data_IF_575480070958
#
_entry.id   IF_575480070958
#
_cell.length_a   1.000
_cell.length_b   1.000
_cell.length_c   1.000
_cell.angle_alpha   90.00
_cell.angle_beta   90.00
_cell.angle_gamma   90.00
#
_symmetry.space_group_name_H-M   'P 1'
#
loop_
_entity.id
_entity.type
_entity.pdbx_description
1 polymer ?
#
# COMPACT_ATOMS: atom_id res chain seq x y z
N UNK A 1 -13.68 5.88 9.00
CA UNK A 1 -14.74 6.23 8.42
C UNK A 1 -14.99 4.44 8.00
N UNK A 2 -16.27 3.34 8.69
CA UNK A 2 -16.03 2.08 7.98
C UNK A 2 -17.17 1.86 6.98
N UNK A 3 -15.97 1.72 5.43
CA UNK A 3 -17.00 1.38 4.16
C UNK A 3 -17.13 -0.54 4.11
N UNK A 4 -17.94 -0.53 3.63
CA UNK A 4 -19.00 -2.06 3.57
C UNK A 4 -18.23 -2.38 1.88
N UNK A 5 -17.61 -3.59 2.05
CA UNK A 5 -17.41 -3.31 0.69
C UNK A 5 -18.38 -3.96 0.06
N UNK A 6 -19.47 -4.69 0.03
CA UNK A 6 -20.67 -4.98 -0.52
C UNK A 6 -21.98 -4.68 0.50
N UNK A 7 -22.44 -3.35 0.02
CA UNK A 7 -23.82 -3.01 0.55
C UNK A 7 -24.32 -3.36 0.26
N UNK A 8 -24.76 -4.00 -1.06
CA UNK A 8 -26.27 -5.13 -1.34
C UNK A 8 -26.54 -6.03 -0.73
N UNK A 9 -25.29 -6.34 0.23
CA UNK A 9 -26.20 -7.67 1.01
C UNK A 9 -27.09 -7.25 1.95
N UNK A 10 -26.97 -5.81 2.22
CA UNK A 10 -27.91 -5.67 3.27
C UNK A 10 -29.39 -5.46 2.89
N UNK A 11 -30.09 -5.69 1.81
CA UNK A 11 -30.75 -5.86 1.72
C UNK A 11 -31.14 -7.51 1.61
N UNK A 12 -30.61 -7.95 2.28
CA UNK A 12 -30.71 -9.86 3.05
C UNK A 12 -31.55 -9.38 4.60
N UNK A 13 -31.60 -7.89 5.14
CA UNK A 13 -32.08 -8.02 6.30
C UNK A 13 -33.75 -8.12 6.17
N UNK A 14 -34.33 -8.05 4.61
CA UNK A 14 -35.45 -7.49 4.20
C UNK A 14 -36.15 -9.08 4.65
N UNK A 15 -35.11 -10.47 4.45
CA UNK A 15 -36.01 -11.93 4.47
C UNK A 15 -36.06 -12.20 5.90
N UNK A 16 -36.19 -11.28 6.69
CA UNK A 16 -36.51 -10.79 8.44
C UNK A 16 -37.78 -10.66 8.51
N UNK A 17 -38.09 -9.90 7.22
CA UNK A 17 -39.89 -9.83 7.32
C UNK A 17 -41.03 -11.10 7.33
N UNK A 18 -40.62 -11.89 6.47
CA UNK A 18 -41.49 -12.90 6.04
C UNK A 18 -40.93 -14.01 7.27
N UNK A 19 -39.75 -14.37 7.90
CA UNK A 19 -39.35 -15.12 9.11
C UNK A 19 -39.84 -14.99 9.92
N UNK A 20 -40.30 -13.88 10.50
CA UNK A 20 -40.68 -13.27 11.40
C UNK A 20 -42.45 -13.26 11.49
N UNK A 21 -42.68 -12.79 10.48
CA UNK A 21 -44.38 -13.31 10.07
C UNK A 21 -44.76 -14.48 9.74
N UNK A 22 -43.77 -15.54 9.49
CA UNK A 22 -43.92 -17.09 9.65
C UNK A 22 -43.67 -17.86 11.01
N UNK A 23 -43.14 -17.25 11.76
CA UNK A 23 -42.56 -17.34 13.25
C UNK A 23 -44.30 -17.13 13.95
N UNK A 24 -44.92 -15.98 13.59
CA UNK A 24 -46.11 -15.56 14.40
C UNK A 24 -47.37 -16.11 14.01
N UNK A 25 -46.95 -16.64 12.72
CA UNK A 25 -48.08 -17.57 12.35
C UNK A 25 -48.44 -19.00 12.65
N UNK A 26 -47.03 -19.22 12.88
CA UNK A 26 -47.12 -20.85 13.28
C UNK A 26 -47.15 -20.92 14.57
N UNK A 27 -46.92 -19.99 15.31
CA UNK A 27 -47.17 -19.80 16.62
C UNK A 27 -48.55 -20.01 17.52
N UNK A 28 -49.73 -19.16 16.36
CA UNK A 28 -51.07 -18.64 16.51
C UNK A 28 -51.59 -20.57 16.18
N UNK A 29 -51.05 -21.29 14.98
CA UNK A 29 -51.56 -22.71 14.99
C UNK A 29 -51.23 -23.55 15.63
N UNK A 30 -49.73 -23.65 16.50
CA UNK A 30 -48.97 -24.12 17.30
C UNK A 30 -50.05 -24.35 18.38
N UNK A 31 -51.29 -23.81 18.56
CA UNK A 31 -51.60 -23.63 20.22
C UNK A 31 -53.06 -24.91 19.98
N UNK A 32 -52.59 -26.28 20.49
CA UNK A 32 -53.39 -27.36 20.27
C UNK A 32 -54.42 -26.94 21.72
N UNK A 33 -55.69 -27.39 21.24
CA UNK A 33 -56.71 -26.76 21.80
C UNK A 33 -57.24 -27.82 22.50
N UNK A 34 -56.88 -28.48 23.32
CA UNK A 34 -57.16 -29.43 24.47
C UNK A 34 -58.91 -29.23 24.80
N UNK A 35 -59.72 -29.59 24.70
CA UNK A 35 -61.04 -29.61 24.90
C UNK A 35 -60.91 -30.17 26.32
N UNK A 36 -61.14 -29.79 27.82
CA UNK A 36 -61.08 -29.98 28.96
C UNK A 36 -62.28 -29.43 29.49
N UNK A 37 -63.28 -30.59 30.16
CA UNK A 37 -64.23 -30.85 31.30
C UNK A 37 -64.51 -29.69 32.40
N UNK A 38 -63.62 -29.12 32.85
CA UNK A 38 -63.48 -27.99 34.08
C UNK A 38 -61.90 -27.94 33.70
N UNK A 39 -61.68 -26.36 34.14
CA UNK A 39 -60.56 -25.20 33.98
C UNK A 39 -60.42 -25.18 35.24
N UNK A 40 -61.05 -25.08 36.28
CA UNK A 40 -60.68 -24.82 37.78
C UNK A 40 -59.73 -25.22 38.29
N UNK A 41 -59.10 -26.39 37.78
CA UNK A 41 -57.93 -26.90 38.86
C UNK A 41 -56.00 -25.96 37.95
N UNK A 42 -56.45 -24.87 36.90
CA UNK A 42 -55.44 -24.46 36.56
C UNK A 42 -55.44 -23.28 36.38
N UNK A 43 -56.60 -22.58 36.83
CA UNK A 43 -56.66 -20.98 37.84
C UNK A 43 -55.30 -20.91 38.48
N UNK A 44 -54.07 -20.58 38.40
CA UNK A 44 -52.94 -20.02 39.19
C UNK A 44 -51.84 -20.48 38.78
N UNK A 45 -51.62 -21.14 37.75
CA UNK A 45 -50.42 -21.35 37.13
C UNK A 45 -49.23 -20.29 36.76
N UNK A 46 -48.98 -20.15 36.92
CA UNK A 46 -47.98 -19.07 36.39
C UNK A 46 -47.47 -19.23 35.52
N UNK A 47 -46.77 -18.65 34.47
CA UNK A 47 -46.53 -18.98 32.86
C UNK A 47 -45.23 -19.23 33.16
N UNK A 48 -45.09 -20.46 32.50
CA UNK A 48 -43.47 -21.47 32.86
C UNK A 48 -42.41 -20.58 32.21
N UNK A 49 -41.64 -20.79 32.42
CA UNK A 49 -39.68 -20.44 32.05
C UNK A 49 -39.74 -20.69 31.00
N UNK A 50 -40.40 -21.95 30.72
CA UNK A 50 -40.33 -22.54 29.03
C UNK A 50 -40.82 -22.05 27.84
N UNK A 51 -41.64 -20.86 27.94
CA UNK A 51 -41.81 -19.85 27.52
C UNK A 51 -41.63 -19.00 26.70
N UNK A 52 -40.42 -18.82 27.47
CA UNK A 52 -39.32 -17.33 27.57
C UNK A 52 -38.36 -18.20 26.79
N UNK A 53 -37.95 -19.09 26.98
CA UNK A 53 -37.11 -20.36 26.50
C UNK A 53 -37.20 -20.54 25.18
N UNK A 54 -38.66 -20.63 24.43
CA UNK A 54 -38.60 -20.84 23.34
C UNK A 54 -38.74 -19.77 22.43
N UNK A 55 -38.92 -18.67 23.09
CA UNK A 55 -38.72 -17.16 22.36
C UNK A 55 -37.46 -16.84 22.75
N UNK A 56 -37.06 -16.91 23.24
CA UNK A 56 -35.11 -16.68 23.66
C UNK A 56 -34.65 -17.57 22.31
N UNK A 57 -35.04 -18.60 22.07
CA UNK A 57 -34.26 -19.54 21.13
C UNK A 57 -34.21 -18.88 19.37
N UNK A 58 -35.46 -18.45 19.66
CA UNK A 58 -35.77 -17.83 18.16
C UNK A 58 -34.91 -16.48 18.06
N UNK A 59 -34.74 -15.34 19.16
CA UNK A 59 -34.13 -14.60 18.79
C UNK A 59 -32.39 -14.57 18.67
N UNK A 60 -31.75 -15.85 19.75
CA UNK A 60 -30.70 -16.06 19.01
C UNK A 60 -30.45 -16.44 18.08
N UNK A 61 -31.52 -17.15 17.28
CA UNK A 61 -31.40 -17.41 15.63
C UNK A 61 -31.30 -16.47 14.89
N UNK A 62 -32.16 -15.60 15.09
CA UNK A 62 -32.37 -13.96 14.02
C UNK A 62 -30.37 -13.20 14.74
N UNK A 63 -30.51 -13.54 15.70
CA UNK A 63 -28.94 -12.43 15.93
C UNK A 63 -28.12 -13.01 15.01
N UNK A 64 -27.89 -14.46 15.51
CA UNK A 64 -26.65 -15.06 14.61
C UNK A 64 -27.00 -14.96 12.91
N UNK A 65 -28.23 -15.47 12.22
CA UNK A 65 -27.97 -14.79 11.00
C UNK A 65 -27.81 -13.34 10.82
N UNK A 66 -28.18 -12.44 11.92
CA UNK A 66 -27.59 -10.92 11.30
C UNK A 66 -26.00 -10.86 11.58
N UNK A 67 -25.42 -11.43 12.46
CA UNK A 67 -24.39 -11.49 12.26
C UNK A 67 -23.54 -12.13 10.93
N UNK A 68 -24.37 -13.17 10.65
CA UNK A 68 -23.68 -13.48 9.34
C UNK A 68 -23.93 -11.92 8.15
N UNK A 69 -25.14 -11.99 8.23
CA UNK A 69 -25.33 -10.95 7.19
C UNK A 69 -24.22 -9.77 7.31
N UNK A 70 -23.96 -9.37 8.31
CA UNK A 70 -22.81 -8.17 8.77
C UNK A 70 -21.57 -8.76 7.95
N UNK A 71 -21.33 -9.69 8.44
CA UNK A 71 -19.93 -10.54 8.17
C UNK A 71 -19.81 -10.77 6.29
N UNK A 72 -20.78 -11.13 5.82
CA UNK A 72 -21.12 -11.11 4.44
C UNK A 72 -21.15 -9.35 3.42
N UNK A 73 -21.00 -8.53 4.36
CA UNK A 73 -20.64 -6.88 4.29
C UNK A 73 -19.54 -6.81 4.37
N UNK A 74 -18.83 -7.96 5.05
CA UNK A 74 -17.28 -7.75 4.95
C UNK A 74 -17.38 -6.39 5.57
N UNK A 75 -16.90 -5.88 6.58
CA UNK A 75 -16.59 -4.50 6.94
C UNK A 75 -15.04 -4.37 6.94
N UNK A 76 -14.50 -3.43 6.24
CA UNK A 76 -13.05 -2.68 5.99
C UNK A 76 -12.68 -1.71 6.77
N UNK A 77 -12.31 -1.56 7.75
CA UNK A 77 -11.82 -0.13 8.09
C UNK A 77 -10.00 -0.40 7.12
N UNK A 78 -10.56 0.35 6.18
CA UNK A 78 -9.37 1.50 5.73
C UNK A 78 -9.07 2.28 6.62
N UNK A 79 -8.05 1.84 7.35
CA UNK A 79 -7.17 3.24 7.36
C UNK A 79 -6.66 3.54 5.81
N UNK A 80 -7.54 5.00 5.70
CA UNK A 80 -6.88 5.93 4.86
C UNK A 80 -5.74 6.18 6.02
N UNK A 81 -4.61 5.56 5.55
CA UNK A 81 -3.17 6.35 5.39
C UNK A 81 -3.63 8.04 4.85
N UNK A 82 -4.14 9.05 5.92
CA UNK A 82 -4.39 9.90 4.90
C UNK A 82 -2.54 10.16 4.18
N UNK A 83 -3.00 9.90 2.80
CA UNK A 83 -2.01 10.87 1.81
C UNK A 83 -2.33 12.19 2.52
N UNK A 84 -1.54 12.90 3.82
CA UNK A 84 -1.66 14.17 4.15
C UNK A 84 -1.54 14.49 2.53
N UNK A 85 -2.16 15.58 1.67
CA UNK A 85 -1.86 16.46 0.80
C UNK A 85 -0.73 17.71 1.35
N UNK A 86 0.17 16.96 2.25
CA UNK A 86 1.37 17.79 1.66
C UNK A 86 1.71 17.32 0.45
N UNK A 87 2.23 18.47 -0.08
CA UNK A 87 2.74 18.62 -1.51
C UNK A 87 3.92 17.97 -1.44
N UNK A 88 4.20 16.71 -1.81
CA UNK A 88 5.30 16.03 -1.66
C UNK A 88 5.91 16.23 -3.38
N UNK A 89 7.29 16.22 -2.96
CA UNK A 89 8.03 15.94 -4.73
C UNK A 89 8.10 14.53 -4.78
N UNK A 90 7.82 14.46 -6.04
CA UNK A 90 8.21 12.96 -6.75
C UNK A 90 9.89 13.23 -6.91
N UNK A 91 10.90 12.19 -6.24
CA UNK A 91 12.42 12.29 -6.30
C UNK A 91 12.10 10.41 -6.95
N UNK A 92 13.21 10.59 -8.06
CA UNK A 92 14.12 9.33 -8.26
C UNK A 92 15.46 9.83 -7.79
N UNK A 93 16.33 8.63 -6.84
CA UNK A 93 17.45 8.80 -6.68
C UNK A 93 18.67 7.58 -7.82
N UNK A 94 19.22 8.23 -8.84
CA UNK A 94 19.43 7.33 -9.76
C UNK A 94 21.45 6.95 -8.90
N UNK A 95 21.76 6.11 -9.05
CA UNK A 95 22.89 5.77 -8.34
C UNK A 95 24.05 4.91 -9.07
N UNK A 96 25.26 5.21 -9.21
CA UNK A 96 26.28 4.79 -9.86
C UNK A 96 26.47 3.29 -9.36
N UNK A 97 26.75 2.26 -9.59
CA UNK A 97 27.19 1.29 -9.39
C UNK A 97 28.36 0.30 -10.14
N UNK A 98 28.76 1.09 -11.14
CA UNK A 98 29.81 0.96 -11.95
C UNK A 98 31.52 0.83 -10.89
N UNK A 99 32.33 -0.23 -11.44
CA UNK A 99 33.44 -0.60 -11.12
C UNK A 99 34.20 0.21 -10.24
N UNK A 100 34.19 1.90 -10.94
CA UNK A 100 34.75 2.75 -10.96
C UNK A 100 34.66 3.53 -9.02
N UNK A 101 33.38 3.21 -9.12
CA UNK A 101 32.61 3.37 -7.42
C UNK A 101 33.37 2.67 -6.29
N UNK A 102 34.03 1.91 -6.83
CA UNK A 102 35.26 1.43 -5.72
C UNK A 102 36.45 2.24 -5.43
N UNK A 103 36.80 2.94 -5.97
CA UNK A 103 37.53 3.98 -5.86
C UNK A 103 37.96 4.17 -4.69
N UNK A 104 38.85 4.19 -3.34
CA UNK A 104 39.16 4.73 -2.09
C UNK A 104 39.53 6.10 -1.85
N UNK A 105 39.57 7.56 -2.95
CA UNK A 105 39.98 8.76 -3.16
C UNK A 105 38.88 9.17 -1.72
N UNK A 106 37.42 8.69 -1.76
CA UNK A 106 36.29 8.61 -0.69
C UNK A 106 36.17 7.75 1.01
N UNK A 107 36.35 7.90 2.08
CA UNK A 107 36.55 6.76 3.05
C UNK A 107 34.91 6.49 2.87
N UNK A 108 35.15 5.05 3.01
CA UNK A 108 35.98 3.99 2.96
C UNK A 108 35.93 3.80 1.06
N UNK A 109 35.02 4.59 0.18
CA UNK A 109 35.17 3.95 -1.20
C UNK A 109 33.80 4.74 -1.60
N UNK A 110 33.97 5.08 -3.16
CA UNK A 110 32.98 6.19 -3.40
C UNK A 110 31.24 5.85 -3.48
N UNK A 111 31.09 4.51 -3.17
CA UNK A 111 29.88 3.81 -3.25
C UNK A 111 29.28 4.16 -1.72
N UNK A 112 30.06 4.18 -0.90
CA UNK A 112 29.83 3.73 0.50
C UNK A 112 29.65 5.65 0.58
N UNK A 113 29.93 6.19 0.22
CA UNK A 113 29.76 7.97 0.27
C UNK A 113 28.61 7.92 0.01
N UNK A 114 28.30 7.77 -1.25
CA UNK A 114 27.19 8.27 -2.25
C UNK A 114 25.86 7.24 -1.35
N UNK A 115 26.16 6.14 -0.78
CA UNK A 115 24.93 5.81 0.36
C UNK A 115 24.87 6.30 1.40
N UNK A 116 25.76 6.76 2.11
CA UNK A 116 25.35 8.11 3.43
C UNK A 116 25.06 8.67 2.57
N UNK A 117 25.37 10.01 1.32
CA UNK A 117 24.86 11.19 0.77
C UNK A 117 23.02 10.46 0.41
N UNK A 118 22.55 9.64 0.34
CA UNK A 118 21.46 8.76 -0.02
C UNK A 118 20.98 9.02 1.17
N UNK A 119 21.50 8.31 1.93
CA UNK A 119 20.65 8.15 3.59
C UNK A 119 20.37 9.32 4.12
N UNK A 120 21.16 9.95 4.03
CA UNK A 120 21.17 11.32 4.79
C UNK A 120 20.10 12.41 4.17
N UNK A 121 19.98 12.27 3.04
CA UNK A 121 19.22 13.25 2.31
C UNK A 121 17.36 12.11 2.35
N UNK A 122 17.42 11.51 1.98
CA UNK A 122 15.85 10.23 2.34
C UNK A 122 15.90 10.83 3.94
N UNK A 123 16.75 10.76 5.00
CA UNK A 123 16.38 10.80 6.60
C UNK A 123 15.40 12.47 6.16
N UNK A 124 16.25 13.71 5.91
CA UNK A 124 14.90 14.67 6.33
C UNK A 124 13.89 14.62 4.99
N UNK A 125 13.61 14.05 4.94
CA UNK A 125 11.96 14.03 3.81
C UNK A 125 11.40 12.89 3.90
N UNK A 126 10.48 13.37 4.79
CA UNK A 126 9.56 12.48 5.44
C UNK A 126 7.93 12.38 4.46
N UNK A 127 7.38 13.09 4.10
CA UNK A 127 6.44 13.57 2.95
C UNK A 127 7.10 13.33 1.21
N UNK A 128 8.19 13.08 1.13
CA UNK A 128 8.60 12.93 -0.01
C UNK A 128 8.21 11.83 -1.03
N UNK A 129 7.64 11.26 -2.18
CA UNK A 129 8.07 10.18 -2.58
C UNK A 129 8.66 9.53 -3.31
N UNK A 130 9.85 8.93 -2.90
CA UNK A 130 11.33 8.66 -3.44
C UNK A 130 11.27 6.96 -4.17
N UNK A 131 11.76 7.25 -5.06
CA UNK A 131 12.26 5.70 -5.85
C UNK A 131 13.92 5.40 -6.01
N UNK A 132 13.98 4.65 -6.36
CA UNK A 132 15.75 3.92 -6.21
C UNK A 132 15.63 3.49 -7.45
N UNK A 133 16.68 4.31 -8.36
CA UNK A 133 17.56 3.45 -9.74
C UNK A 133 18.76 3.05 -9.61
N UNK A 134 19.43 2.06 -9.84
CA UNK A 134 20.52 1.85 -9.81
C UNK A 134 21.30 1.81 -11.56
N UNK A 135 22.20 1.93 -11.64
CA UNK A 135 22.61 1.85 -13.00
C UNK A 135 24.28 1.24 -12.85
N UNK A 136 24.95 0.92 -14.23
CA UNK A 136 26.21 0.48 -14.49
C UNK A 136 26.25 0.58 -16.06
N UNK A 137 26.25 -0.59 -16.84
CA UNK A 137 26.29 -1.04 -18.11
C UNK A 137 24.69 -0.96 -18.38
N UNK A 138 23.76 -1.14 -17.34
CA UNK A 138 22.35 -0.77 -17.97
C UNK A 138 21.83 -0.25 -16.73
N UNK A 139 20.38 0.28 -16.78
CA UNK A 139 19.46 1.12 -15.86
C UNK A 139 18.85 -0.10 -14.64
N UNK A 140 18.38 -0.21 -14.39
CA UNK A 140 17.79 -0.88 -13.04
C UNK A 140 17.07 -0.40 -12.24
N UNK A 141 15.80 -0.58 -12.22
CA UNK A 141 14.99 0.17 -10.84
C UNK A 141 14.79 -1.06 -9.55
N UNK A 142 15.42 -0.38 -8.39
CA UNK A 142 15.49 -1.48 -7.35
C UNK A 142 14.65 -1.29 -6.51
N UNK A 143 14.18 -0.05 -6.21
CA UNK A 143 12.63 -0.01 -5.82
C UNK A 143 12.35 1.19 -6.28
N UNK A 144 10.66 1.19 -6.30
CA UNK A 144 9.81 1.73 -6.85
C UNK A 144 9.08 3.05 -5.83
N UNK A 145 8.44 4.01 -6.99
CA UNK A 145 8.60 5.14 -5.90
C UNK A 145 8.01 4.67 -4.46
N UNK A 146 7.90 5.32 -3.42
CA UNK A 146 7.09 4.58 -2.49
C UNK A 146 7.72 5.73 -0.81
N UNK A 147 7.05 5.82 0.31
CA UNK A 147 7.05 7.05 1.04
C UNK A 147 7.45 6.23 2.36
N UNK A 148 8.04 5.34 2.24
CA UNK A 148 8.24 4.29 3.15
C UNK A 148 9.92 4.53 3.50
N UNK A 149 10.02 5.31 4.31
CA UNK A 149 11.46 5.46 5.10
C UNK A 149 12.25 4.42 4.75
N UNK A 150 12.07 3.83 5.80
CA UNK A 150 12.70 2.78 6.46
C UNK A 150 12.77 1.77 6.00
N UNK A 151 11.95 1.59 4.38
CA UNK A 151 12.18 0.65 3.07
C UNK A 151 13.21 0.88 2.23
N UNK A 152 13.82 2.40 1.78
CA UNK A 152 14.59 2.75 1.24
C UNK A 152 15.92 3.39 1.78
N UNK A 153 15.85 3.46 3.19
CA UNK A 153 17.23 3.15 4.24
C UNK A 153 17.64 2.05 3.85
N UNK A 154 17.13 1.04 3.75
CA UNK A 154 17.54 -0.32 4.37
C UNK A 154 17.92 -1.14 2.34
N UNK A 155 16.97 -0.58 1.76
CA UNK A 155 17.39 -0.73 0.66
C UNK A 155 18.72 0.07 -0.18
N UNK A 156 18.97 1.50 -0.04
CA UNK A 156 20.20 1.74 -0.09
C UNK A 156 21.16 1.21 0.87
N UNK A 157 21.45 0.70 2.01
CA UNK A 157 22.57 0.16 2.10
C UNK A 157 22.78 -1.73 1.78
N UNK A 158 21.77 -1.46 0.94
CA UNK A 158 22.40 -3.06 0.79
C UNK A 158 22.57 -2.92 -0.78
N UNK A 159 22.87 -2.22 -1.54
CA UNK A 159 23.28 -1.47 -2.52
C UNK A 159 25.03 -1.87 -2.35
N UNK A 160 24.79 -3.07 -3.63
CA UNK A 160 26.62 -3.00 -3.68
C UNK A 160 26.89 -3.56 -5.54
N UNK A 161 28.07 -3.32 -5.69
CA UNK A 161 28.71 -3.31 -7.25
C UNK A 161 28.29 -4.42 -7.89
N UNK A 162 27.64 -5.77 -7.16
CA UNK A 162 27.63 -6.90 -7.86
C UNK A 162 26.39 -7.13 -8.20
N UNK A 163 25.20 -5.89 -7.98
CA UNK A 163 23.89 -5.93 -8.35
C UNK A 163 23.20 -6.44 -10.04
N UNK A 164 24.26 -5.77 -11.07
CA UNK A 164 24.36 -5.65 -12.00
C UNK A 164 24.98 -6.26 -12.80
N UNK A 165 25.14 -7.41 -13.53
CA UNK A 165 25.71 -8.29 -14.64
C UNK A 165 26.47 -7.32 -15.43
N UNK A 166 26.52 -5.95 -15.66
CA UNK A 166 26.79 -5.21 -16.70
C UNK A 166 28.05 -3.79 -16.46
N UNK A 167 28.99 -4.30 -17.06
CA UNK A 167 30.31 -3.38 -16.95
C UNK A 167 30.00 -1.98 -17.66
N UNK A 168 30.83 -1.01 -17.16
CA UNK A 168 30.98 0.03 -17.67
C UNK A 168 29.52 1.05 -16.73
N UNK A 169 29.32 2.07 -17.90
CA UNK A 169 28.74 3.44 -17.10
C UNK A 169 27.46 3.59 -18.00
N UNK A 170 26.51 3.33 -18.09
CA UNK A 170 25.42 3.79 -18.92
C UNK A 170 24.58 4.98 -18.49
N UNK A 171 24.89 6.21 -17.78
CA UNK A 171 24.12 7.49 -17.37
C UNK A 171 22.82 7.58 -17.67
N UNK A 172 23.21 7.72 -19.55
CA UNK A 172 21.73 8.11 -20.24
C UNK A 172 20.69 6.31 -19.71
N UNK A 173 21.13 5.75 -19.68
CA UNK A 173 19.76 4.25 -19.32
C UNK A 173 19.68 5.03 -18.29
N UNK A 174 20.63 4.91 -17.26
CA UNK A 174 19.97 5.26 -15.93
C UNK A 174 19.10 6.24 -15.80
N UNK A 175 19.20 7.34 -16.14
CA UNK A 175 18.34 8.60 -16.15
C UNK A 175 17.37 8.26 -16.83
N UNK A 176 16.88 7.64 -18.59
CA UNK A 176 15.84 7.11 -18.85
C UNK A 176 14.79 5.72 -18.16
N UNK A 177 15.15 4.95 -17.40
CA UNK A 177 15.00 4.50 -16.18
C UNK A 177 14.56 5.50 -15.07
N UNK A 178 14.99 5.79 -14.90
CA UNK A 178 13.98 7.45 -13.44
C UNK A 178 13.44 8.10 -13.63
N UNK A 179 13.32 8.40 -15.57
CA UNK A 179 12.51 8.93 -16.21
C UNK A 179 11.18 7.75 -16.04
N UNK A 180 11.16 6.95 -16.61
CA UNK A 180 10.22 5.93 -16.86
C UNK A 180 9.76 5.75 -15.16
N UNK A 181 10.06 5.91 -14.09
CA UNK A 181 9.55 5.65 -12.79
C UNK A 181 8.89 6.71 -12.52
N UNK A 182 9.13 7.88 -12.63
CA UNK A 182 8.68 8.91 -11.91
C UNK A 182 7.85 10.06 -13.16
N UNK A 183 7.71 9.44 -14.26
CA UNK A 183 6.55 9.85 -15.64
C UNK A 183 5.43 10.53 -15.01
N UNK A 184 4.80 9.24 -14.50
CA UNK A 184 3.36 8.79 -14.28
C UNK A 184 2.83 9.35 -12.98
N UNK A 185 4.45 10.11 -12.01
CA UNK A 185 3.81 10.55 -10.43
C UNK A 185 2.70 11.41 -10.54
N UNK A 186 2.09 11.82 -9.66
CA UNK A 186 1.23 12.54 -9.18
C UNK A 186 1.86 14.03 -8.59
N UNK A 187 2.76 13.99 -8.03
CA UNK A 187 3.49 15.39 -7.37
C UNK A 187 3.90 16.47 -8.81
N UNK A 188 3.52 17.33 -8.14
CA UNK A 188 3.79 18.50 -9.17
C UNK A 188 4.82 18.82 -9.52
N UNK A 189 5.74 18.59 -8.84
CA UNK A 189 7.42 18.59 -8.79
C UNK A 189 7.75 17.47 -8.81
N UNK A 190 8.85 17.11 -9.80
CA UNK A 190 9.57 16.14 -9.99
C UNK A 190 11.07 15.96 -10.57
N UNK A 191 11.77 15.34 -9.70
CA UNK A 191 13.21 15.91 -9.79
C UNK A 191 14.04 14.24 -9.58
N UNK A 192 15.57 14.63 -10.33
CA UNK A 192 15.89 12.97 -10.65
C UNK A 192 17.50 13.60 -10.15
N UNK A 193 18.02 13.00 -9.12
CA UNK A 193 19.31 13.15 -7.81
C UNK A 193 20.05 11.86 -8.82
N UNK A 194 20.82 11.79 -9.51
CA UNK A 194 22.04 11.18 -10.23
C UNK A 194 23.66 11.54 -9.83
N UNK A 195 23.75 10.34 -9.08
CA UNK A 195 24.73 10.32 -8.07
C UNK A 195 25.73 9.36 -9.14
N UNK A 196 27.22 9.70 -9.38
CA UNK A 196 27.90 8.99 -10.50
C UNK A 196 29.25 10.12 -10.03
N UNK A 197 30.15 8.88 -10.44
CA UNK A 197 31.54 9.20 -10.55
C UNK A 197 32.33 9.79 -11.30
N UNK A 198 31.68 8.69 -12.66
CA UNK A 198 32.06 8.88 -14.12
C UNK A 198 31.64 9.61 -15.34
N UNK A 199 32.56 9.18 -16.39
CA UNK A 199 31.65 9.94 -18.07
C UNK A 199 31.20 8.81 -18.39
N UNK A 200 30.03 9.25 -19.40
CA UNK A 200 29.74 7.96 -20.02
C UNK A 200 30.35 6.91 -21.15
N UNK A 201 30.02 6.18 -20.65
CA UNK A 201 30.90 4.89 -21.88
C UNK A 201 30.34 3.59 -22.34
N UNK A 202 29.03 3.63 -22.12
CA UNK A 202 28.00 2.70 -22.27
C UNK A 202 26.57 3.05 -22.48
N UNK A 203 26.11 1.98 -22.86
CA UNK A 203 24.14 2.17 -22.40
C UNK A 203 24.22 2.83 -24.15
N UNK A 204 22.47 2.49 -24.35
CA UNK A 204 21.42 2.59 -25.64
C UNK A 204 21.24 4.04 -25.50
N UNK A 205 21.22 4.67 -24.90
CA UNK A 205 20.34 6.32 -24.98
C UNK A 205 21.63 7.25 -24.13
N UNK A 206 21.76 8.52 -25.00
CA UNK A 206 23.00 9.34 -24.55
C UNK A 206 22.29 9.82 -23.80
N UNK A 207 23.62 10.40 -22.76
CA UNK A 207 22.96 11.20 -21.53
C UNK A 207 21.78 12.68 -22.04
N UNK A 208 22.22 13.49 -23.21
CA UNK A 208 21.74 14.58 -23.27
C UNK A 208 20.58 14.44 -24.16
N UNK A 209 20.35 12.70 -24.75
CA UNK A 209 19.34 12.49 -24.99
C UNK A 209 17.75 12.31 -24.13
N UNK A 210 18.69 12.12 -23.07
CA UNK A 210 17.56 11.19 -21.77
C UNK A 210 17.54 13.00 -21.09
N UNK A 211 18.29 13.93 -20.91
CA UNK A 211 18.04 15.01 -20.69
C UNK A 211 16.82 16.17 -21.45
N UNK A 212 16.74 15.88 -22.58
CA UNK A 212 15.46 16.13 -23.39
C UNK A 212 14.41 15.90 -23.25
N UNK A 213 14.48 14.33 -22.97
CA UNK A 213 13.36 13.86 -22.45
C UNK A 213 12.72 14.35 -21.51
N UNK A 214 13.64 13.92 -20.46
CA UNK A 214 13.52 15.21 -18.55
C UNK A 214 12.81 16.16 -18.93
N UNK A 215 13.33 17.18 -20.07
CA UNK A 215 13.00 18.34 -20.01
C UNK A 215 11.58 18.65 -20.77
N UNK A 216 10.84 17.73 -21.75
CA UNK A 216 9.68 17.43 -22.32
C UNK A 216 8.77 17.32 -21.38
N UNK A 217 9.25 16.27 -20.10
CA UNK A 217 8.21 15.85 -19.33
C UNK A 217 8.41 16.96 -17.92
N UNK A 218 9.04 18.02 -17.98
CA UNK A 218 9.08 18.46 -16.64
C UNK A 218 10.12 18.25 -15.82
N UNK A 219 10.49 17.02 -15.89
CA UNK A 219 11.31 16.85 -14.62
C UNK A 219 13.05 17.30 -14.65
N UNK A 220 13.29 17.89 -13.22
CA UNK A 220 14.29 18.18 -12.76
C UNK A 220 15.66 17.60 -12.60
N UNK A 221 16.53 17.54 -13.12
CA UNK A 221 17.76 16.51 -13.00
C UNK A 221 19.02 17.22 -12.56
N UNK A 222 18.96 17.10 -11.02
CA UNK A 222 20.14 17.06 -10.04
C UNK A 222 21.30 16.28 -10.43
N UNK A 223 22.51 16.37 -10.32
CA UNK A 223 23.95 15.35 -10.79
C UNK A 223 24.86 16.02 -9.61
N UNK A 224 25.01 14.91 -8.70
CA UNK A 224 26.42 15.15 -7.43
C UNK A 224 27.38 14.16 -8.29
N UNK A 225 28.19 14.70 -8.43
CA UNK A 225 29.57 14.11 -8.85
C UNK A 225 30.38 13.51 -7.46
N UNK A 226 31.04 11.82 -7.30
CA UNK A 226 31.66 11.52 -6.11
C UNK A 226 33.02 11.28 -7.06
N UNK A 227 34.05 12.00 -6.23
CA UNK A 227 35.09 11.82 -6.39
C UNK A 227 36.31 13.66 -6.01
N UNK A 228 37.20 13.39 -5.77
CA UNK A 228 38.52 14.02 -5.04
C UNK A 228 38.40 14.69 -7.08
N UNK A 229 39.05 16.30 -6.87
CA UNK A 229 39.54 17.26 -7.72
C UNK A 229 41.33 16.72 -7.82
N UNK A 230 41.48 15.98 -8.92
CA UNK A 230 42.98 15.75 -9.04
C UNK A 230 43.58 17.16 -9.20
#
# INVERSE_FOLDING_TARGET
MMNLAHPGYLWLFLLFIPLIAWYVWSQRKANPSMRMSSISAFKGLSTSWKVYVKHFSFVLKLAALSCLIIILCRPQTYDKWSMSDTEGTDIVMAIDISASMLSRDLQPDRLEAAKKVASDFVAKRESDNIGLVIFAGEGFTLLPMTTHQATLLNTIHEISINMLDADGTAIGDGIATAINRIKDGKAKSKSIILLTDGTNNSGVVAPLTAAEIAQKEGIRIYTIGLGTRG
#
